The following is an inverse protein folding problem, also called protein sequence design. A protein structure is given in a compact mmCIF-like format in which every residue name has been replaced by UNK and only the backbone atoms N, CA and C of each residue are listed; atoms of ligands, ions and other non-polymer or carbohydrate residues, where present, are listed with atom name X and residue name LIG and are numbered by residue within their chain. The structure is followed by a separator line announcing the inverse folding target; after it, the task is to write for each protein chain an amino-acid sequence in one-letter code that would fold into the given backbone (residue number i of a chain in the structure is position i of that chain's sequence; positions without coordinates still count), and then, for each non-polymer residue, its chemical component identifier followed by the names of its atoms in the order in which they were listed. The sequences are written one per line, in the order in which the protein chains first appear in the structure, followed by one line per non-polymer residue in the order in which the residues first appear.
data_IF_240312383121
#
_entry.id   IF_240312383121
#
_cell.length_a   1.000
_cell.length_b   1.000
_cell.length_c   1.000
_cell.angle_alpha   90.00
_cell.angle_beta   90.00
_cell.angle_gamma   90.00
#
_symmetry.space_group_name_H-M   'P 1'
#
loop_
_entity.id
_entity.type
_entity.pdbx_description
1 polymer ?
#
# COMPACT_ATOMS: atom_id res chain seq x y z
N UNK A 1 4.97 -20.42 -2.30
CA UNK A 1 3.78 -21.30 -2.05
C UNK A 1 2.33 -20.64 -1.27
N UNK A 2 1.42 -21.64 -2.08
CA UNK A 2 -0.02 -20.63 -1.49
C UNK A 2 -0.25 -21.01 -0.37
N UNK A 3 -0.69 -19.76 0.60
CA UNK A 3 -0.83 -19.51 2.05
C UNK A 3 -2.23 -19.93 2.55
N UNK A 4 -1.93 -20.86 2.89
CA UNK A 4 -3.26 -21.64 3.41
C UNK A 4 -4.16 -20.83 4.28
N UNK A 5 -4.86 -19.94 4.62
CA UNK A 5 -5.31 -19.42 6.03
C UNK A 5 -6.60 -19.81 6.30
N UNK A 6 -7.24 -20.89 5.65
CA UNK A 6 -8.24 -21.55 6.04
C UNK A 6 -9.37 -20.97 6.47
N UNK A 7 -9.42 -19.50 6.04
CA UNK A 7 -10.89 -18.69 6.35
C UNK A 7 -11.29 -18.66 5.15
N UNK A 8 -12.65 -17.82 4.97
CA UNK A 8 -13.24 -17.59 3.66
C UNK A 8 -13.51 -15.72 4.19
N UNK A 9 -12.99 -15.39 5.27
CA UNK A 9 -13.29 -14.06 5.66
C UNK A 9 -12.81 -13.10 5.12
N UNK A 10 -13.21 -11.57 5.00
CA UNK A 10 -12.16 -10.65 4.74
C UNK A 10 -11.30 -10.63 5.60
N UNK A 11 -10.23 -9.73 5.19
CA UNK A 11 -8.65 -9.72 6.10
C UNK A 11 -8.57 -7.89 6.08
N UNK A 12 -8.46 -7.27 6.44
CA UNK A 12 -8.46 -5.67 6.28
C UNK A 12 -6.78 -5.09 6.51
N UNK A 13 -5.95 -6.04 7.33
CA UNK A 13 -4.72 -5.27 7.09
C UNK A 13 -3.46 -7.00 7.55
N UNK A 14 -2.57 -6.90 7.36
CA UNK A 14 -1.38 -7.62 7.37
C UNK A 14 -0.02 -7.06 8.01
N UNK A 15 0.42 -7.64 8.71
CA UNK A 15 1.62 -7.28 9.57
C UNK A 15 2.70 -8.36 9.37
N UNK A 16 3.64 -7.98 9.08
CA UNK A 16 4.98 -9.01 9.39
C UNK A 16 6.24 -8.49 10.14
N UNK A 17 6.86 -9.23 11.16
CA UNK A 17 7.77 -8.35 12.03
C UNK A 17 9.53 -9.47 10.88
N UNK A 18 9.26 -10.14 10.88
CA UNK A 18 10.57 -10.85 9.27
C UNK A 18 9.99 -11.57 8.78
N UNK A 19 10.75 -12.27 8.01
CA UNK A 19 10.43 -13.28 6.92
C UNK A 19 9.86 -14.55 7.01
N UNK A 20 9.49 -14.60 8.22
CA UNK A 20 8.81 -16.05 8.89
C UNK A 20 7.60 -15.33 9.94
N UNK A 21 7.69 -14.83 10.72
CA UNK A 21 6.42 -14.20 11.59
C UNK A 21 5.50 -13.12 10.87
N UNK A 22 4.29 -13.17 10.74
CA UNK A 22 3.65 -12.29 10.13
C UNK A 22 2.07 -12.83 10.69
N UNK A 23 1.18 -11.42 11.04
CA UNK A 23 -0.42 -11.56 11.54
C UNK A 23 -0.80 -11.36 10.75
N UNK A 24 -2.36 -11.19 10.01
CA UNK A 24 -3.72 -11.01 9.26
C UNK A 24 -4.80 -10.81 10.09
N UNK A 25 -5.14 -9.36 10.25
CA UNK A 25 -6.36 -9.27 10.63
C UNK A 25 -7.59 -8.84 9.78
N UNK A 26 -9.10 -9.42 10.44
CA UNK A 26 -10.41 -9.09 9.71
C UNK A 26 -11.70 -9.23 10.31
N UNK A 27 -12.46 -9.36 9.41
CA UNK A 27 -14.21 -9.72 10.04
C UNK A 27 -14.24 -10.50 10.92
N UNK A 28 -15.27 -10.62 12.01
CA UNK A 28 -15.73 -11.30 13.21
C UNK A 28 -14.43 -11.93 14.27
N UNK A 29 -12.98 -10.41 14.01
CA UNK A 29 -12.58 -11.04 15.50
C UNK A 29 -11.43 -11.49 14.82
N UNK A 30 -11.23 -12.00 13.25
CA UNK A 30 -10.34 -13.07 12.76
C UNK A 30 -9.32 -12.69 12.94
N UNK A 31 -7.84 -13.50 13.84
CA UNK A 31 -6.73 -13.43 13.40
C UNK A 31 -5.96 -14.01 12.95
N UNK A 32 -5.10 -14.33 12.31
CA UNK A 32 -4.32 -15.22 11.45
C UNK A 32 -2.53 -15.42 11.61
N UNK A 33 -2.48 -16.31 12.09
CA UNK A 33 -0.93 -15.55 12.29
C UNK A 33 0.37 -16.41 11.95
N UNK A 34 1.40 -16.29 11.03
CA UNK A 34 2.37 -17.80 10.66
C UNK A 34 3.53 -17.54 11.60
N UNK A 35 4.51 -18.27 10.96
CA UNK A 35 6.09 -18.98 11.86
C UNK A 35 6.72 -19.24 10.55
N UNK A 36 6.19 -19.58 9.60
CA UNK A 36 6.79 -19.50 7.97
C UNK A 36 6.94 -19.25 7.29
N UNK A 37 6.48 -17.45 7.20
CA UNK A 37 6.49 -16.89 5.98
C UNK A 37 4.81 -16.97 4.77
N UNK A 38 4.08 -17.25 5.85
CA UNK A 38 2.92 -17.60 5.77
C UNK A 38 2.23 -19.19 5.00
N UNK A 39 3.06 -19.61 4.66
CA UNK A 39 3.15 -21.30 4.51
C UNK A 39 2.05 -21.84 4.78
N UNK A 40 1.67 -21.76 6.21
CA UNK A 40 0.76 -22.21 7.18
C UNK A 40 0.28 -20.78 7.58
N UNK A 41 -1.27 -20.35 7.52
CA UNK A 41 -1.76 -19.60 8.69
C UNK A 41 -2.03 -20.38 9.80
N UNK A 42 -1.57 -19.83 11.10
CA UNK A 42 -3.03 -20.70 12.10
C UNK A 42 -4.33 -19.33 12.78
N UNK A 43 -5.24 -19.83 12.33
CA UNK A 43 -6.45 -19.24 13.39
C UNK A 43 -5.64 -19.11 14.76
N UNK A 44 -6.10 -17.57 15.09
CA UNK A 44 -5.45 -17.38 16.70
C UNK A 44 -6.98 -16.43 17.21
N UNK A 45 -7.44 -17.12 18.70
CA UNK A 45 -8.66 -16.97 19.29
C UNK A 45 -8.17 -15.37 19.95
N UNK A 46 -9.14 -14.51 19.06
CA UNK A 46 -9.33 -12.89 19.49
C UNK A 46 -9.94 -12.94 20.42
N UNK A 47 -10.85 -13.82 21.21
CA UNK A 47 -11.66 -13.24 21.82
C UNK A 47 -12.81 -12.48 21.77
N UNK A 48 -13.05 -12.02 20.69
CA UNK A 48 -13.69 -10.86 20.18
C UNK A 48 -14.51 -11.44 18.79
N UNK A 49 -15.69 -10.76 18.74
CA UNK A 49 -16.62 -11.20 17.19
C UNK A 49 -16.50 -9.92 16.61
N UNK A 50 -16.01 -8.34 17.29
CA UNK A 50 -15.82 -7.82 16.24
C UNK A 50 -14.78 -7.25 15.08
N UNK A 51 -15.37 -6.53 14.45
CA UNK A 51 -13.83 -6.22 13.07
C UNK A 51 -12.69 -5.70 13.49
N UNK A 52 -11.56 -6.33 12.90
CA UNK A 52 -10.17 -5.98 13.60
C UNK A 52 -9.64 -5.12 12.13
N UNK A 53 -9.72 -3.56 12.38
CA UNK A 53 -9.12 -2.57 11.02
C UNK A 53 -7.69 -2.66 10.94
N UNK A 54 -6.80 -2.97 12.23
CA UNK A 54 -5.48 -2.62 11.93
C UNK A 54 -4.87 -3.83 12.70
N UNK A 55 -3.44 -3.53 12.53
CA UNK A 55 -2.79 -4.76 13.39
C UNK A 55 -0.95 -4.38 12.97
N UNK A 56 -0.13 -3.76 14.26
CA UNK A 56 0.91 -3.56 14.85
C UNK A 56 1.74 -4.37 15.42
N UNK A 57 3.18 -4.70 14.86
CA UNK A 57 3.88 -5.29 16.36
C UNK A 57 5.35 -4.66 16.64
N UNK A 58 5.52 -4.19 17.99
CA UNK A 58 6.98 -3.72 18.27
C UNK A 58 8.35 -4.62 18.08
N UNK A 59 7.80 -6.11 18.23
CA UNK A 59 8.87 -7.22 17.78
C UNK A 59 8.22 -8.63 17.89
N UNK A 60 8.96 -9.25 17.63
CA UNK A 60 8.49 -10.78 17.57
C UNK A 60 7.30 -11.36 18.77
N UNK A 61 7.06 -10.92 19.61
CA UNK A 61 6.12 -11.28 20.77
C UNK A 61 5.16 -10.19 20.82
N UNK A 62 5.34 -9.33 21.08
CA UNK A 62 4.64 -7.34 21.73
C UNK A 62 4.15 -7.49 20.30
N UNK A 63 2.44 -7.28 20.31
CA UNK A 63 1.78 -6.42 19.38
C UNK A 63 0.07 -6.58 19.70
N UNK A 64 -0.25 -5.66 19.03
CA UNK A 64 -1.75 -4.70 19.19
C UNK A 64 -2.50 -4.97 18.36
N UNK A 65 -3.96 -5.33 18.14
CA UNK A 65 -4.90 -5.68 17.01
C UNK A 65 -6.18 -4.30 17.36
N UNK A 66 -6.54 -3.83 16.24
CA UNK A 66 -7.25 -2.54 16.65
C UNK A 66 -8.51 -2.76 15.60
N UNK A 67 -9.98 -2.50 16.21
CA UNK A 67 -11.10 -2.43 15.37
C UNK A 67 -12.31 -1.94 15.85
N UNK A 68 -13.37 -2.50 15.56
CA UNK A 68 -14.73 -1.97 15.45
C UNK A 68 -14.98 -1.85 17.36
N UNK A 69 -15.83 -0.46 17.42
CA UNK A 69 -16.37 -0.16 18.79
C UNK A 69 -15.19 0.15 19.92
N UNK A 70 -13.89 0.99 19.46
CA UNK A 70 -12.40 0.98 20.25
C UNK A 70 -12.12 -0.51 20.67
N UNK A 71 -12.50 -1.77 20.03
CA UNK A 71 -11.84 -2.77 20.12
C UNK A 71 -9.87 -3.11 19.88
N UNK A 72 -9.32 -3.29 21.16
CA UNK A 72 -8.13 -3.21 21.21
C UNK A 72 -7.67 -4.58 21.99
N UNK A 73 -6.83 -5.58 21.47
CA UNK A 73 -6.19 -6.57 21.71
C UNK A 73 -4.81 -6.48 21.85
N UNK A 74 -3.96 -6.97 22.65
CA UNK A 74 -2.91 -7.01 23.21
C UNK A 74 -2.64 -9.06 23.03
N UNK A 75 -1.19 -8.91 22.71
CA UNK A 75 -0.16 -10.14 22.61
C UNK A 75 1.42 -9.57 23.44
N UNK A 76 1.37 -10.79 24.16
CA UNK A 76 3.05 -10.36 24.21
C UNK A 76 3.68 -11.40 24.60
N UNK A 77 3.53 -12.74 23.79
CA UNK A 77 3.92 -13.82 22.95
C UNK A 77 4.15 -14.13 21.46
N UNK A 78 3.70 -12.99 20.62
CA UNK A 78 3.33 -13.44 19.51
C UNK A 78 2.17 -14.35 18.63
N UNK A 79 1.09 -13.96 19.73
CA UNK A 79 -0.11 -13.94 18.95
C UNK A 79 -1.08 -15.09 19.87
N UNK A 80 0.27 -15.94 20.03
CA UNK A 80 -0.71 -17.30 20.93
C UNK A 80 -2.00 -17.44 21.50
N UNK A 81 -1.75 -15.82 22.57
CA UNK A 81 -2.84 -15.56 23.27
C UNK A 81 -2.90 -14.34 22.87
N UNK A 82 -4.61 -13.83 23.33
CA UNK A 82 -4.76 -12.27 22.47
C UNK A 82 -5.37 -12.02 24.16
N UNK A 83 -5.24 -11.14 24.43
CA UNK A 83 -6.24 -10.34 25.50
C UNK A 83 -7.19 -9.10 25.04
N UNK A 84 -8.24 -8.97 25.52
CA UNK A 84 -9.01 -7.92 25.76
C UNK A 84 -8.56 -6.68 26.20
N UNK A 85 -8.30 -5.49 25.75
CA UNK A 85 -7.58 -4.35 26.47
C UNK A 85 -9.39 -4.01 26.99
N UNK A 86 -9.42 -3.43 28.16
CA UNK A 86 -10.80 -2.75 28.56
C UNK A 86 -10.95 -1.45 28.47
N UNK A 87 -10.35 -1.13 27.66
CA UNK A 87 -10.01 0.92 26.80
C UNK A 87 -11.86 1.21 26.73
N UNK A 88 -12.07 2.36 27.28
CA UNK A 88 -13.03 3.02 27.28
C UNK A 88 -13.45 3.98 25.80
N UNK A 89 -13.15 3.24 24.77
CA UNK A 89 -13.14 4.07 23.96
C UNK A 89 -14.34 3.50 22.63
N UNK A 90 -15.16 4.48 22.54
CA UNK A 90 -16.04 3.72 21.55
C UNK A 90 -16.09 3.96 20.03
N UNK A 91 -14.98 4.85 19.63
CA UNK A 91 -14.40 4.83 18.33
C UNK A 91 -14.15 3.70 17.88
N UNK A 92 -14.04 3.79 16.23
CA UNK A 92 -13.85 2.60 15.12
C UNK A 92 -12.00 2.94 15.42
N UNK A 93 -11.12 1.90 15.62
CA UNK A 93 -9.66 2.30 15.14
C UNK A 93 -9.35 1.54 14.15
N UNK A 94 -8.46 2.42 13.34
CA UNK A 94 -8.65 2.35 12.08
C UNK A 94 -6.93 1.91 11.54
N UNK A 95 -5.99 2.32 12.12
CA UNK A 95 -4.86 1.95 11.93
C UNK A 95 -4.27 1.61 13.24
N UNK A 96 -3.24 0.55 13.52
CA UNK A 96 -2.51 0.68 14.51
C UNK A 96 -0.75 0.84 13.82
N UNK A 97 -0.12 1.30 14.43
CA UNK A 97 1.53 1.45 14.51
C UNK A 97 2.34 1.33 15.68
N UNK A 98 3.29 0.68 15.50
CA UNK A 98 4.50 0.32 16.45
C UNK A 98 5.80 0.88 15.99
N UNK A 99 6.77 1.44 17.09
CA UNK A 99 7.89 2.09 16.50
C UNK A 99 9.25 1.44 17.14
N UNK A 100 8.24 0.64 18.46
CA UNK A 100 9.34 -0.11 19.58
C UNK A 100 8.25 -1.34 20.21
N UNK A 101 8.88 -2.16 21.14
CA UNK A 101 7.91 -3.08 21.72
C UNK A 101 7.05 -2.90 22.62
N UNK A 102 7.40 -1.75 23.22
CA UNK A 102 6.51 -0.71 24.51
C UNK A 102 5.98 0.32 23.93
N UNK A 103 6.31 0.68 22.61
CA UNK A 103 5.54 1.65 22.18
C UNK A 103 4.65 1.86 20.81
N UNK A 104 3.12 1.81 21.25
CA UNK A 104 2.16 1.80 20.21
C UNK A 104 1.03 3.00 19.94
N UNK A 105 0.68 3.63 18.73
CA UNK A 105 -0.26 4.08 18.61
C UNK A 105 -1.46 3.52 17.94
N UNK A 106 -3.20 4.31 18.08
CA UNK A 106 -3.96 3.87 17.46
C UNK A 106 -4.72 4.78 16.89
N UNK A 107 -5.10 5.18 15.68
CA UNK A 107 -6.16 6.30 15.11
C UNK A 107 -7.60 6.16 14.60
N UNK A 108 -8.38 6.35 14.70
CA UNK A 108 -9.69 6.04 14.36
C UNK A 108 -10.66 7.80 13.73
N UNK A 109 -11.78 6.92 14.16
CA UNK A 109 -12.89 7.62 13.97
C UNK A 109 -13.10 8.51 15.14
N UNK A 110 -13.66 10.09 14.75
CA UNK A 110 -14.04 11.21 15.52
C UNK A 110 -12.56 11.60 16.36
N UNK A 111 -11.27 11.78 15.29
CA UNK A 111 -10.29 12.49 16.14
C UNK A 111 -9.39 11.31 16.88
N UNK A 112 -9.81 10.05 17.00
CA UNK A 112 -9.36 9.27 17.86
C UNK A 112 -8.05 9.16 18.43
N UNK A 113 -7.13 9.66 19.11
CA UNK A 113 -5.66 9.16 19.51
C UNK A 113 -5.47 8.02 20.16
N UNK A 114 -5.10 7.03 20.52
CA UNK A 114 -4.12 6.44 21.37
C UNK A 114 -3.03 5.71 21.14
N UNK A 115 -2.49 6.36 22.77
CA UNK A 115 -0.83 5.76 22.93
C UNK A 115 -0.16 4.83 23.65
N UNK A 116 0.49 3.78 23.98
CA UNK A 116 0.55 3.38 24.80
C UNK A 116 2.24 3.31 25.01
N UNK A 117 2.93 3.34 26.51
CA UNK A 117 4.74 3.14 26.50
C UNK A 117 4.75 1.74 27.07
N UNK A 118 3.98 1.19 27.42
CA UNK A 118 4.29 -0.07 27.99
C UNK A 118 3.28 -1.48 27.54
N UNK A 119 4.31 -1.44 26.04
CA UNK A 119 3.44 -3.09 24.78
C UNK A 119 2.30 -3.04 24.83
N UNK A 120 1.54 -1.72 25.54
CA UNK A 120 -0.22 -2.06 24.81
C UNK A 120 -1.52 -2.30 26.14
N UNK A 121 -0.52 -2.41 27.35
CA UNK A 121 -1.28 -2.39 28.78
C UNK A 121 -2.13 -1.77 28.85
N UNK A 122 -1.74 -0.64 29.06
CA UNK A 122 -2.24 0.67 29.46
C UNK A 122 -2.29 1.23 27.89
N UNK A 123 -3.56 2.34 27.92
CA UNK A 123 -3.69 3.41 27.20
C UNK A 123 -3.96 4.25 27.07
N UNK A 124 -3.24 5.41 26.79
CA UNK A 124 -3.66 7.01 26.73
C UNK A 124 -4.79 7.65 25.92
N UNK A 125 -5.48 8.17 25.88
CA UNK A 125 -6.25 9.24 24.66
C UNK A 125 -5.16 10.19 24.94
N UNK A 126 -4.63 10.72 23.50
CA UNK A 126 -4.12 12.09 23.46
C UNK A 126 -5.53 12.69 22.46
N UNK A 127 -5.10 14.43 23.13
CA UNK A 127 -6.05 15.22 22.29
C UNK A 127 -5.21 15.64 21.11
N UNK A 128 -6.23 15.18 19.94
CA UNK A 128 -5.99 15.40 18.89
C UNK A 128 -6.78 16.94 18.23
N UNK A 129 -7.37 17.38 18.97
CA UNK A 129 -8.00 18.57 19.06
C UNK A 129 -9.07 18.72 17.59
N UNK A 130 -9.48 17.30 16.96
CA UNK A 130 -10.35 17.09 15.79
C UNK A 130 -10.92 16.15 15.98
N UNK A 131 -11.94 16.86 15.34
CA UNK A 131 -13.65 15.61 15.24
C UNK A 131 -13.33 14.88 14.43
N UNK A 132 -12.64 15.07 12.86
CA UNK A 132 -12.31 14.12 11.81
C UNK A 132 -11.95 12.65 12.12
N UNK A 133 -12.05 11.71 11.00
CA UNK A 133 -11.39 10.92 11.08
C UNK A 133 -10.58 10.51 10.58
N UNK A 134 -9.39 9.91 11.54
CA UNK A 134 -8.03 9.70 11.05
C UNK A 134 -7.98 8.27 10.42
N UNK A 135 -7.41 8.21 9.11
CA UNK A 135 -6.96 7.41 8.30
C UNK A 135 -5.53 6.15 8.52
N UNK A 136 -4.35 6.94 8.43
CA UNK A 136 -3.03 6.48 8.99
C UNK A 136 -2.73 7.40 9.37
N UNK A 137 -1.59 6.59 10.35
CA UNK A 137 -0.63 7.15 11.11
C UNK A 137 1.00 6.67 10.94
N UNK A 138 1.97 7.74 11.02
CA UNK A 138 3.03 7.33 11.06
C UNK A 138 4.13 7.94 11.84
N UNK A 139 5.04 7.21 12.51
CA UNK A 139 6.49 8.26 13.02
C UNK A 139 7.65 7.44 12.39
N UNK A 140 8.29 8.80 12.70
CA UNK A 140 9.48 8.42 11.77
C UNK A 140 10.78 8.16 12.79
N UNK A 141 10.63 8.62 13.82
CA UNK A 141 11.18 8.72 15.31
C UNK A 141 10.68 8.26 16.38
N UNK A 142 10.68 8.28 17.52
CA UNK A 142 10.14 8.37 18.95
C UNK A 142 9.44 9.29 19.18
N UNK A 143 9.78 10.59 18.98
CA UNK A 143 9.14 12.02 18.69
C UNK A 143 8.37 12.58 17.44
N UNK A 144 8.54 12.19 16.44
CA UNK A 144 8.09 12.73 15.65
C UNK A 144 7.06 12.20 14.54
N UNK A 145 5.83 12.38 14.26
CA UNK A 145 5.35 11.54 13.82
C UNK A 145 3.90 12.50 13.55
N UNK A 146 3.34 11.55 12.83
CA UNK A 146 2.02 12.55 11.83
C UNK A 146 1.02 11.43 11.44
N UNK A 147 -0.58 12.09 11.66
CA UNK A 147 -1.30 11.67 11.07
C UNK A 147 -2.36 12.42 9.94
N UNK A 148 -3.22 11.74 8.91
CA UNK A 148 -4.07 12.35 8.22
C UNK A 148 -5.59 11.84 8.28
N UNK A 149 -6.31 12.24 7.62
CA UNK A 149 -7.78 12.10 7.09
C UNK A 149 -8.61 13.05 7.03
N UNK A 150 -9.74 12.23 7.40
CA UNK A 150 -10.77 13.46 6.83
C UNK A 150 -10.81 14.80 6.59
N UNK A 151 -11.71 15.44 6.02
CA UNK A 151 -11.65 16.91 5.27
C UNK A 151 -10.16 17.36 5.58
N UNK A 152 -9.31 16.85 5.21
CA UNK A 152 -7.98 17.21 4.75
C UNK A 152 -6.67 17.28 5.96
N UNK A 153 -7.64 17.10 7.09
CA UNK A 153 -6.86 16.53 8.10
C UNK A 153 -5.24 16.08 8.15
N UNK A 154 -4.46 17.04 8.72
CA UNK A 154 -3.27 16.57 9.17
C UNK A 154 -2.63 17.02 10.32
N UNK A 155 -2.39 16.36 11.34
CA UNK A 155 -1.62 16.40 12.38
C UNK A 155 -0.20 16.21 12.90
N UNK A 156 0.24 16.70 13.29
CA UNK A 156 1.91 16.15 13.52
C UNK A 156 2.25 16.36 15.37
N UNK A 157 3.24 15.53 15.48
CA UNK A 157 3.45 15.39 16.88
C UNK A 157 5.26 16.12 16.84
N UNK A 158 5.90 16.57 17.99
CA UNK A 158 7.04 16.33 18.19
C UNK A 158 7.74 16.25 19.16
N UNK A 159 6.72 15.43 20.62
CA UNK A 159 7.09 15.05 21.55
C UNK A 159 6.59 13.71 21.97
N UNK A 160 5.94 12.55 20.70
CA UNK A 160 5.35 11.61 20.53
C UNK A 160 4.40 10.93 21.05
N UNK A 161 3.92 12.48 20.57
CA UNK A 161 2.05 12.49 20.48
C UNK A 161 1.83 12.84 21.89
N UNK A 162 2.76 13.03 23.13
CA UNK A 162 1.95 14.34 24.13
C UNK A 162 1.35 15.20 23.43
N UNK A 163 2.09 16.18 22.33
CA UNK A 163 0.32 16.98 21.33
C UNK A 163 0.55 17.02 20.58
N UNK A 164 -0.09 17.23 19.86
CA UNK A 164 -0.85 16.83 18.59
C UNK A 164 -1.07 18.53 17.89
N UNK A 165 -0.86 19.46 16.79
CA UNK A 165 -0.67 20.50 16.38
C UNK A 165 -1.61 20.70 14.84
N UNK A 166 -2.44 20.52 14.47
CA UNK A 166 -3.19 20.72 13.23
C UNK A 166 -2.00 21.27 12.32
N UNK A 167 -1.69 20.87 11.24
CA UNK A 167 -0.99 21.10 9.63
C UNK A 167 -2.07 21.96 8.72
N UNK A 168 -2.30 23.21 8.37
CA UNK A 168 -2.69 23.42 7.64
C UNK A 168 -2.46 22.98 5.96
N UNK A 169 -3.22 21.91 5.33
CA UNK A 169 -3.33 21.38 4.26
C UNK A 169 -4.26 22.27 3.24
N UNK A 170 -5.21 22.96 3.53
CA UNK A 170 -6.00 23.58 2.55
C UNK A 170 -7.09 23.00 2.22
N UNK A 171 -7.21 21.40 2.57
CA UNK A 171 -7.81 20.48 1.89
C UNK A 171 -9.17 20.31 2.22
N UNK A 172 -10.44 20.45 2.11
CA UNK A 172 -11.34 20.20 2.15
C UNK A 172 -11.70 18.21 1.88
N UNK A 173 -10.34 17.71 1.00
CA UNK A 173 -11.01 16.63 0.43
C UNK A 173 -10.24 15.14 2.19
N UNK A 174 -10.73 14.26 1.64
CA UNK A 174 -9.90 12.95 2.49
C UNK A 174 -8.66 13.03 2.08
N UNK A 175 -7.58 12.69 2.92
CA UNK A 175 -6.33 12.30 2.65
C UNK A 175 -6.28 11.07 3.60
N UNK A 176 -6.46 10.25 2.29
CA UNK A 176 -6.35 8.72 3.01
C UNK A 176 -5.00 7.92 3.63
N UNK A 177 -3.81 8.55 2.75
CA UNK A 177 -2.33 7.91 3.31
C UNK A 177 -1.18 9.13 3.61
N UNK A 178 -0.70 9.14 4.29
CA UNK A 178 0.58 10.13 4.65
C UNK A 178 2.02 9.71 4.64
N UNK A 179 2.79 9.76 3.92
CA UNK A 179 4.60 8.95 3.79
C UNK A 179 5.47 10.19 3.96
N UNK A 180 6.39 10.11 5.36
CA UNK A 180 7.68 10.71 4.97
C UNK A 180 9.15 9.54 4.58
N UNK A 181 10.14 10.81 3.96
CA UNK A 181 11.23 9.94 3.95
C UNK A 181 12.13 10.22 4.95
N UNK A 182 11.64 11.73 5.60
CA UNK A 182 12.79 11.97 6.47
C UNK A 182 11.86 12.87 7.19
N UNK A 183 12.73 13.57 8.25
CA UNK A 183 12.48 14.85 9.36
C UNK A 183 12.07 15.35 8.91
N UNK A 184 12.03 15.98 7.23
CA UNK A 184 11.45 17.32 6.87
C UNK A 184 9.99 17.10 5.64
N UNK A 185 10.73 15.99 4.56
CA UNK A 185 10.28 15.84 3.20
C UNK A 185 9.01 14.79 3.44
N UNK A 186 7.82 15.22 2.94
CA UNK A 186 6.61 14.07 3.42
C UNK A 186 5.73 14.65 2.36
N UNK A 187 4.59 13.34 2.28
CA UNK A 187 3.16 13.94 1.05
C UNK A 187 2.11 13.17 1.68
N UNK A 188 1.13 13.77 1.32
CA UNK A 188 -0.16 13.59 1.70
C UNK A 188 -1.06 13.05 0.55
N UNK A 189 -1.81 12.37 0.44
CA UNK A 189 -2.72 12.23 -0.98
C UNK A 189 -3.89 11.67 -0.90
N UNK A 190 -4.70 11.90 -1.36
CA UNK A 190 -6.24 11.69 -1.13
C UNK A 190 -7.69 11.72 -1.54
N UNK A 191 -8.15 11.34 -1.84
CA UNK A 191 -9.75 11.98 -2.96
C UNK A 191 -9.25 13.14 -3.49
N UNK A 192 -10.18 12.97 -4.88
CA UNK A 192 -10.15 14.05 -5.55
C UNK A 192 -8.86 14.26 -6.66
N UNK A 193 -7.92 13.55 -6.48
CA UNK A 193 -6.35 14.11 -6.69
C UNK A 193 -5.81 14.25 -6.25
N UNK A 194 -6.31 14.57 -5.39
CA UNK A 194 -5.03 16.17 -4.15
C UNK A 194 -4.06 15.46 -3.73
N UNK A 195 -2.73 15.94 -4.01
CA UNK A 195 -1.38 15.45 -3.72
C UNK A 195 -0.79 17.07 -2.86
N UNK A 196 -0.47 16.86 -1.57
CA UNK A 196 0.11 17.28 -1.01
C UNK A 196 1.40 17.32 -0.92
N UNK A 197 2.91 18.41 -0.80
CA UNK A 197 3.69 17.94 -0.27
C UNK A 197 4.49 18.73 0.84
N UNK A 198 4.86 18.45 2.19
CA UNK A 198 6.15 19.17 2.80
C UNK A 198 7.57 19.39 2.44
N UNK A 199 8.18 20.39 2.73
CA UNK A 199 9.50 20.24 2.96
C UNK A 199 10.24 20.71 4.35
N UNK A 200 9.67 20.85 4.93
CA UNK A 200 9.90 21.57 6.04
C UNK A 200 8.65 20.76 7.65
N UNK A 201 8.94 19.31 7.22
CA UNK A 201 8.40 18.58 8.27
C UNK A 201 6.81 18.85 8.30
N UNK A 202 6.24 19.33 7.57
CA UNK A 202 4.91 19.70 7.96
C UNK A 202 4.52 20.60 8.38
N UNK A 203 4.89 21.50 8.52
CA UNK A 203 4.82 23.03 8.89
C UNK A 203 3.91 23.92 8.12
N UNK A 204 4.31 23.59 6.35
CA UNK A 204 3.88 24.18 5.60
C UNK A 204 3.59 22.63 4.39
N UNK A 205 2.28 22.84 4.07
CA UNK A 205 1.91 21.32 3.14
C UNK A 205 1.29 22.60 1.73
N UNK A 206 2.04 21.87 1.06
CA UNK A 206 1.72 22.59 -0.71
C UNK A 206 1.12 21.89 -1.52
N UNK A 207 -0.30 22.17 -1.87
CA UNK A 207 -0.75 21.16 -2.40
C UNK A 207 -0.24 21.03 -4.34
N UNK A 208 0.05 20.27 -5.00
CA UNK A 208 0.77 20.02 -5.98
C UNK A 208 0.11 20.10 -6.79
N UNK A 209 0.13 21.32 -7.59
CA UNK A 209 -0.68 21.16 -9.09
C UNK A 209 0.17 21.31 -10.15
N UNK A 210 -0.53 21.02 -10.94
CA UNK A 210 -0.22 20.63 -12.65
C UNK A 210 0.49 21.94 -13.02
N UNK A 211 0.07 23.03 -12.30
CA UNK A 211 0.65 23.95 -12.81
C UNK A 211 -0.75 24.80 -14.14
N UNK A 212 -1.81 24.34 -14.56
CA UNK A 212 -2.55 24.63 -15.64
C UNK A 212 -3.73 23.99 -15.75
N UNK A 213 -3.96 22.52 -14.91
CA UNK A 213 -5.38 21.65 -15.17
C UNK A 213 -5.80 21.05 -14.25
N UNK A 214 -7.54 21.66 -13.81
CA UNK A 214 -8.00 21.78 -12.41
C UNK A 214 -8.06 19.93 -12.59
N UNK A 215 -7.13 19.27 -12.78
CA UNK A 215 -7.46 17.80 -13.16
C UNK A 215 -7.95 17.50 -11.68
N UNK A 216 -9.20 17.03 -11.58
CA UNK A 216 -10.33 16.42 -10.41
C UNK A 216 -10.36 14.83 -10.71
N UNK A 217 -9.32 14.12 -11.57
CA UNK A 217 -9.40 13.04 -11.83
C UNK A 217 -8.62 12.07 -10.25
N UNK A 218 -9.50 10.79 -10.55
CA UNK A 218 -8.76 9.47 -9.46
C UNK A 218 -7.28 9.36 -10.28
N UNK A 219 -6.40 9.01 -9.43
CA UNK A 219 -5.07 8.86 -9.48
C UNK A 219 -5.02 7.43 -9.22
N UNK A 220 -4.90 6.32 -9.44
CA UNK A 220 -4.49 5.09 -9.66
C UNK A 220 -3.55 4.52 -8.96
N UNK A 221 -2.26 5.10 -9.41
CA UNK A 221 -0.71 4.34 -9.04
C UNK A 221 0.31 5.84 -8.80
N UNK A 222 1.49 5.86 -8.09
CA UNK A 222 2.42 6.87 -7.96
C UNK A 222 3.54 5.95 -7.82
N UNK A 223 4.89 6.57 -8.32
CA UNK A 223 5.87 5.88 -8.53
C UNK A 223 7.13 7.15 -8.71
N UNK A 224 8.01 6.82 -8.01
CA UNK A 224 8.99 7.76 -7.86
C UNK A 224 10.72 6.83 -8.11
N UNK A 225 11.64 7.42 -9.19
CA UNK A 225 12.75 6.65 -9.67
C UNK A 225 13.96 7.07 -8.33
N UNK A 226 13.78 7.73 -8.33
CA UNK A 226 14.89 8.99 -7.23
C UNK A 226 14.19 9.84 -6.56
N UNK A 227 14.35 10.68 -5.51
CA UNK A 227 14.00 11.70 -4.78
C UNK A 227 13.47 12.94 -5.81
N UNK A 228 13.93 13.42 -6.24
CA UNK A 228 13.25 14.84 -7.34
C UNK A 228 12.30 13.96 -8.30
N UNK A 229 12.66 12.39 -9.42
CA UNK A 229 11.81 12.25 -10.41
C UNK A 229 10.72 11.27 -10.19
N UNK A 230 9.27 11.59 -10.62
CA UNK A 230 8.27 11.01 -10.08
C UNK A 230 7.15 10.82 -11.08
N UNK A 231 6.12 9.55 -11.34
CA UNK A 231 4.80 10.19 -12.09
C UNK A 231 3.88 9.61 -11.29
N UNK A 232 2.40 10.00 -11.89
CA UNK A 232 1.38 9.45 -11.22
C UNK A 232 0.72 9.12 -12.62
N UNK A 233 -0.29 8.04 -12.43
CA UNK A 233 -1.30 7.80 -13.43
C UNK A 233 -2.83 7.43 -12.69
N UNK A 234 -3.54 7.84 -13.41
CA UNK A 234 -4.89 7.93 -13.22
C UNK A 234 -6.25 7.57 -14.56
N UNK A 235 -7.43 8.02 -13.98
CA UNK A 235 -8.41 7.83 -14.74
C UNK A 235 -8.30 8.79 -15.98
N UNK A 236 -9.14 8.56 -17.35
CA UNK A 236 -8.86 9.54 -18.85
C UNK A 236 -7.44 9.90 -19.14
N UNK A 237 -7.03 8.89 -18.82
CA UNK A 237 -5.48 8.99 -19.39
C UNK A 237 -4.29 9.65 -18.81
N UNK A 238 -4.90 10.28 -17.67
CA UNK A 238 -3.94 11.52 -17.16
C UNK A 238 -2.53 10.71 -16.55
N UNK A 239 -1.39 11.35 -16.96
CA UNK A 239 -0.37 10.86 -16.52
C UNK A 239 0.40 12.53 -15.79
N UNK A 240 1.10 12.57 -14.66
CA UNK A 240 2.13 13.73 -14.35
C UNK A 240 3.08 13.14 -14.46
N UNK A 241 4.20 14.07 -14.32
CA UNK A 241 5.49 14.23 -13.94
C UNK A 241 6.24 14.84 -12.71
N UNK A 242 7.04 15.03 -11.82
CA UNK A 242 7.29 15.86 -11.06
C UNK A 242 9.28 15.55 -11.79
N UNK A 243 9.88 16.53 -11.69
CA UNK A 243 11.55 16.55 -11.42
C UNK A 243 12.18 17.08 -10.11
N UNK A 244 11.26 17.22 -9.59
CA UNK A 244 11.38 18.66 -8.28
C UNK A 244 10.93 17.95 -6.56
N UNK A 245 11.21 16.47 -6.55
CA UNK A 245 10.41 15.74 -5.69
C UNK A 245 8.99 16.08 -5.38
N UNK A 246 8.16 16.44 -6.42
CA UNK A 246 6.86 16.56 -6.47
C UNK A 246 6.04 17.91 -5.56
N UNK A 247 7.28 19.11 -5.62
CA UNK A 247 7.32 20.80 -5.10
C UNK A 247 6.00 20.90 -6.61
N UNK A 248 6.75 20.49 -7.90
CA UNK A 248 5.84 20.63 -9.05
C UNK A 248 5.63 20.21 -10.17
N UNK A 249 4.32 19.70 -10.41
CA UNK A 249 3.77 18.23 -11.40
C UNK A 249 3.40 18.73 -12.94
N UNK A 250 3.69 18.36 -13.39
CA UNK A 250 3.38 18.46 -15.10
C UNK A 250 2.62 17.86 -15.62
N UNK A 251 1.21 18.12 -16.63
CA UNK A 251 0.72 16.99 -17.09
C UNK A 251 1.58 16.67 -18.23
N UNK A 252 1.26 15.17 -18.73
CA UNK A 252 1.62 14.66 -19.60
C UNK A 252 0.83 14.49 -21.04
N UNK A 253 1.30 14.33 -21.76
CA UNK A 253 0.27 13.52 -22.52
C UNK A 253 -0.04 12.39 -23.04
N UNK A 254 -0.64 11.53 -22.51
CA UNK A 254 -0.91 10.07 -22.59
C UNK A 254 -1.43 9.20 -24.33
N UNK A 255 -1.53 10.25 -24.85
CA UNK A 255 -2.24 10.22 -25.95
C UNK A 255 -3.56 9.26 -25.75
N UNK A 256 -3.90 8.91 -24.85
CA UNK A 256 -5.24 8.15 -24.66
C UNK A 256 -6.29 8.71 -23.67
N UNK A 257 -7.53 8.17 -23.81
CA UNK A 257 -8.54 8.40 -22.86
C UNK A 257 -8.22 6.84 -21.49
N UNK A 258 -8.37 5.94 -21.77
CA UNK A 258 -8.15 5.21 -21.05
C UNK A 258 -8.14 5.46 -19.60
N UNK A 259 -8.65 4.19 -18.70
CA UNK A 259 -8.14 4.52 -17.42
C UNK A 259 -6.80 3.70 -17.42
N UNK A 260 -5.67 4.63 -16.82
CA UNK A 260 -4.14 4.10 -16.21
C UNK A 260 -4.23 3.80 -15.01
N UNK A 261 -3.51 2.10 -14.75
CA UNK A 261 -3.81 1.23 -13.63
C UNK A 261 -2.54 1.17 -12.99
N UNK A 262 -1.67 1.35 -14.00
CA UNK A 262 -0.19 0.81 -12.91
C UNK A 262 0.71 1.58 -14.08
N UNK A 263 1.76 1.84 -13.66
CA UNK A 263 3.20 2.95 -14.12
C UNK A 263 4.45 1.95 -13.31
N UNK A 264 5.48 1.86 -14.00
CA UNK A 264 6.37 1.21 -13.29
C UNK A 264 7.38 2.18 -14.29
N UNK A 265 8.95 2.54 -13.79
CA UNK A 265 9.99 3.26 -14.08
C UNK A 265 11.33 2.21 -13.51
N UNK A 266 12.31 2.20 -14.53
CA UNK A 266 13.68 1.53 -14.05
C UNK A 266 14.61 3.08 -13.54
N UNK A 267 14.59 3.90 -14.14
CA UNK A 267 15.23 5.01 -14.22
C UNK A 267 14.47 6.00 -14.21
N UNK A 268 15.05 7.17 -14.42
CA UNK A 268 14.38 8.47 -14.52
C UNK A 268 14.15 8.54 -16.36
N UNK A 269 14.21 7.97 -17.39
CA UNK A 269 14.07 8.41 -18.09
C UNK A 269 13.22 6.87 -19.00
N UNK A 270 13.56 5.56 -18.41
CA UNK A 270 12.98 4.54 -19.27
C UNK A 270 11.79 4.00 -18.12
N UNK A 271 10.39 4.38 -18.70
CA UNK A 271 9.03 3.96 -17.69
C UNK A 271 7.92 3.46 -19.11
N UNK A 272 7.14 2.55 -17.88
CA UNK A 272 6.07 2.31 -18.64
C UNK A 272 4.44 2.19 -17.97
N UNK A 273 3.38 2.37 -18.71
CA UNK A 273 2.30 2.60 -18.24
C UNK A 273 1.43 1.80 -18.39
N UNK A 274 0.31 1.31 -18.12
CA UNK A 274 -0.52 0.09 -18.27
C UNK A 274 -1.90 0.34 -17.72
N UNK A 275 -3.36 0.12 -18.40
CA UNK A 275 -4.52 0.32 -17.97
C UNK A 275 -5.61 -0.10 -19.18
N UNK A 276 -6.49 -0.03 -19.06
CA UNK A 276 -7.68 -0.53 -19.73
C UNK A 276 -7.33 -0.48 -21.27
N UNK A 277 -8.44 -1.88 -22.06
CA UNK A 277 -8.58 -2.12 -23.51
C UNK A 277 -7.12 -2.47 -23.76
N UNK A 278 -6.10 -3.00 -22.89
CA UNK A 278 -4.56 -3.36 -23.44
C UNK A 278 -3.87 -2.20 -23.30
N UNK A 279 -4.21 -0.77 -23.15
CA UNK A 279 -3.24 0.04 -23.28
C UNK A 279 -1.92 -0.08 -22.54
N UNK A 280 -1.04 0.06 -23.29
CA UNK A 280 0.43 0.27 -22.76
C UNK A 280 1.09 1.39 -23.21
N UNK A 281 2.00 1.57 -22.74
CA UNK A 281 2.44 3.34 -22.98
C UNK A 281 3.74 3.34 -22.84
N UNK A 282 4.82 3.42 -23.83
CA UNK A 282 6.07 3.34 -23.05
C UNK A 282 6.71 4.61 -23.31
N UNK A 283 7.86 4.99 -22.17
CA UNK A 283 8.74 6.56 -22.88
C UNK A 283 10.07 6.20 -22.68
N UNK A 284 11.22 6.96 -23.09
CA UNK A 284 12.78 6.76 -23.12
C UNK A 284 13.11 8.28 -23.02
N UNK A 285 12.26 8.84 -22.26
CA UNK A 285 12.22 10.45 -22.28
C UNK A 285 11.77 11.01 -20.72
N UNK A 286 11.44 10.08 -19.95
CA UNK A 286 11.18 10.34 -18.67
C UNK A 286 9.50 10.77 -18.95
N UNK A 287 9.04 10.77 -19.89
CA UNK A 287 7.35 10.86 -20.09
C UNK A 287 7.50 12.08 -20.99
N UNK A 288 8.24 12.84 -21.42
CA UNK A 288 8.14 14.03 -22.38
C UNK A 288 7.33 13.48 -23.80
N UNK A 289 7.79 12.35 -23.84
CA UNK A 289 6.54 11.50 -25.47
C UNK A 289 6.67 9.99 -24.46
N UNK A 290 5.52 9.78 -24.72
CA UNK A 290 4.37 8.49 -24.23
C UNK A 290 4.34 8.23 -25.70
N UNK A 291 4.84 6.73 -26.17
CA UNK A 291 4.56 5.92 -27.35
C UNK A 291 3.68 4.67 -26.97
N UNK A 292 2.16 4.67 -27.47
CA UNK A 292 1.34 3.21 -27.59
C UNK A 292 2.18 2.41 -28.32
N UNK A 293 2.62 1.42 -27.66
CA UNK A 293 2.85 -0.30 -27.98
C UNK A 293 1.27 -1.13 -27.94
N UNK A 294 0.84 -1.58 -29.16
CA UNK A 294 0.23 -2.63 -29.03
C UNK A 294 0.57 -3.53 -29.06
N UNK A 295 -0.41 -4.21 -27.86
CA UNK A 295 -0.22 -5.66 -27.44
C UNK A 295 -1.12 -6.37 -27.72
N UNK A 296 -0.59 -7.60 -28.16
CA UNK A 296 -1.82 -8.76 -29.02
C UNK A 296 -2.95 -8.85 -27.95
N UNK A 297 -3.39 -8.14 -26.98
CA UNK A 297 -4.41 -8.09 -26.04
C UNK A 297 -4.85 -7.15 -25.76
N UNK A 298 -6.84 -7.17 -26.14
CA UNK A 298 -7.34 -5.76 -25.51
C UNK A 298 -7.83 -6.06 -24.49
N UNK A 299 -7.68 -7.16 -23.12
CA UNK A 299 -8.11 -7.14 -21.81
C UNK A 299 -7.04 -5.97 -21.16
N UNK A 300 -8.33 -6.01 -19.98
CA UNK A 300 -7.70 -4.61 -19.32
C UNK A 300 -6.12 -5.22 -18.63
N UNK A 301 -5.42 -4.30 -18.43
CA UNK A 301 -4.03 -4.45 -17.79
C UNK A 301 -4.00 -3.80 -16.31
N UNK A 302 -3.82 -4.28 -15.33
CA UNK A 302 -3.60 -4.13 -13.93
C UNK A 302 -2.39 -3.53 -13.18
N UNK A 303 -1.37 -4.28 -13.47
CA UNK A 303 0.15 -4.00 -13.31
C UNK A 303 1.15 -4.44 -14.18
N UNK A 304 2.39 -3.33 -13.48
CA UNK A 304 3.51 -3.91 -14.72
C UNK A 304 4.68 -3.36 -13.65
N UNK A 305 5.75 -4.27 -13.77
CA UNK A 305 6.96 -4.13 -13.40
C UNK A 305 8.30 -4.50 -14.57
N UNK A 306 9.23 -3.76 -13.86
CA UNK A 306 10.59 -4.47 -15.04
C UNK A 306 11.49 -4.35 -13.53
N UNK A 307 13.10 -5.29 -13.70
CA UNK A 307 13.12 -5.62 -13.08
C UNK A 307 15.10 -4.84 -13.51
N UNK A 308 14.89 -4.69 -15.05
CA UNK A 308 16.21 -3.95 -15.84
C UNK A 308 15.34 -3.54 -16.83
N UNK A 309 16.17 -2.13 -17.56
CA UNK A 309 15.74 -2.01 -18.32
C UNK A 309 15.26 -2.24 -19.80
N UNK A 310 15.07 -3.96 -19.59
CA UNK A 310 14.81 -4.62 -20.81
C UNK A 310 14.11 -5.76 -20.48
N UNK A 311 14.03 -5.99 -19.30
CA UNK A 311 13.23 -6.95 -18.57
C UNK A 311 11.75 -6.75 -17.69
N UNK A 312 10.84 -7.58 -18.34
CA UNK A 312 9.41 -6.53 -17.28
C UNK A 312 8.45 -7.55 -17.62
N UNK A 313 7.19 -7.24 -16.53
CA UNK A 313 6.12 -8.27 -17.19
C UNK A 313 4.88 -7.09 -16.78
N UNK A 314 3.97 -7.38 -17.69
CA UNK A 314 3.13 -7.12 -17.50
C UNK A 314 1.44 -8.04 -17.10
N UNK A 315 0.83 -7.47 -16.31
CA UNK A 315 -0.42 -8.57 -15.83
C UNK A 315 -1.77 -7.71 -16.06
N UNK A 316 -2.71 -8.80 -16.04
CA UNK A 316 -4.11 -8.02 -16.23
C UNK A 316 -5.41 -9.47 -16.28
N UNK A 317 -6.57 -9.15 -16.85
CA UNK A 317 -7.37 -9.65 -17.04
C UNK A 317 -7.19 -11.59 -17.52
N UNK A 318 -8.19 -12.26 -17.28
CA UNK A 318 -8.04 -13.68 -17.79
C UNK A 318 -6.97 -14.33 -17.44
N UNK A 319 -6.19 -14.40 -16.44
CA UNK A 319 -4.87 -15.16 -16.13
C UNK A 319 -3.93 -13.96 -17.41
N UNK A 320 -3.59 -13.05 -17.80
CA UNK A 320 -3.34 -12.56 -18.89
C UNK A 320 -1.16 -12.12 -17.98
N UNK A 321 -0.33 -13.08 -18.53
CA UNK A 321 0.67 -12.37 -18.22
C UNK A 321 1.27 -12.33 -19.48
N UNK A 322 2.73 -11.35 -19.68
CA UNK A 322 2.86 -10.71 -20.78
C UNK A 322 4.46 -10.65 -20.42
N UNK A 323 5.48 -10.88 -20.78
CA UNK A 323 7.28 -10.62 -20.73
C UNK A 323 7.40 -10.26 -21.78
N UNK A 324 8.72 -9.22 -21.46
CA UNK A 324 9.64 -8.63 -22.81
C UNK A 324 10.90 -8.74 -21.95
N UNK A 325 12.01 -9.14 -23.11
CA UNK A 325 13.45 -9.02 -22.61
C UNK A 325 14.34 -8.06 -24.17
N UNK A 326 12.95 -6.97 -24.12
CA UNK A 326 13.75 -6.47 -25.45
C UNK A 326 13.38 -4.75 -25.43
N UNK A 327 13.11 -4.28 -23.74
CA UNK A 327 12.61 -2.61 -23.42
C UNK A 327 11.16 -3.18 -23.86
N UNK A 328 10.14 -4.07 -23.94
CA UNK A 328 9.13 -3.74 -24.01
C UNK A 328 9.01 -3.71 -25.72
N UNK A 329 9.86 -3.82 -26.69
CA UNK A 329 9.44 -3.57 -28.27
C UNK A 329 8.68 -4.95 -28.14
N UNK A 330 9.00 -5.40 -27.77
CA UNK A 330 8.13 -7.37 -28.40
C UNK A 330 7.78 -7.50 -26.97
N UNK A 331 6.27 -8.05 -27.21
CA UNK A 331 5.74 -8.49 -25.88
C UNK A 331 4.73 -9.86 -26.04
N UNK A 332 5.97 -11.13 -25.29
CA UNK A 332 5.69 -12.78 -25.06
C UNK A 332 4.60 -12.85 -23.98
N UNK A 333 3.53 -13.72 -24.77
CA UNK A 333 2.28 -14.01 -23.53
C UNK A 333 3.04 -15.40 -23.16
N UNK A 334 2.91 -15.34 -21.35
CA UNK A 334 3.72 -16.64 -20.53
C UNK A 334 2.18 -17.17 -20.33
N UNK A 335 2.28 -18.34 -20.60
CA UNK A 335 1.11 -19.24 -19.93
C UNK A 335 1.23 -19.36 -17.86
N UNK A 336 -0.17 -18.93 -17.43
CA UNK A 336 0.02 -18.43 -16.11
C UNK A 336 -0.40 -20.08 -16.02
N UNK A 337 -1.35 -20.82 -16.38
CA UNK A 337 -2.25 -22.16 -15.74
C UNK A 337 -3.47 -21.27 -14.82
N UNK A 338 -3.73 -20.10 -15.11
CA UNK A 338 -5.04 -19.52 -14.63
C UNK A 338 -5.85 -18.60 -15.33
N UNK A 339 -6.93 -18.55 -14.99
CA UNK A 339 -7.98 -17.56 -15.85
C UNK A 339 -8.70 -16.71 -14.98
N UNK A 340 -8.22 -16.43 -13.95
CA UNK A 340 -8.48 -14.99 -12.85
C UNK A 340 -7.94 -13.76 -13.51
N UNK A 341 -8.50 -13.06 -12.73
CA UNK A 341 -7.74 -11.64 -13.32
C UNK A 341 -6.35 -11.32 -12.54
N UNK A 342 -5.66 -11.03 -12.81
CA UNK A 342 -4.27 -10.58 -12.51
C UNK A 342 -3.76 -9.20 -11.95
N UNK A 343 -3.88 -8.68 -10.92
CA UNK A 343 -3.76 -6.86 -10.25
C UNK A 343 -2.13 -6.92 -10.32
N UNK A 344 -1.51 -7.47 -9.58
CA UNK A 344 -0.43 -6.51 -9.29
C UNK A 344 0.86 -8.23 -9.31
N UNK A 345 1.63 -7.69 -9.97
CA UNK A 345 3.63 -8.17 -9.93
C UNK A 345 4.49 -7.74 -9.55
N UNK A 346 5.46 -8.11 -8.97
CA UNK A 346 6.58 -8.63 -8.61
C UNK A 346 7.23 -9.51 -9.06
N UNK A 347 8.74 -8.52 -9.19
CA UNK A 347 9.93 -9.65 -9.18
C UNK A 347 11.34 -8.87 -8.63
N UNK A 348 11.77 -9.96 -7.91
CA UNK A 348 12.98 -9.82 -7.26
C UNK A 348 14.01 -9.35 -8.22
N UNK A 349 14.05 -10.61 -9.25
CA UNK A 349 15.01 -10.35 -10.60
C UNK A 349 14.65 -11.01 -11.53
N UNK A 350 15.46 -11.05 -12.38
CA UNK A 350 14.91 -11.35 -13.99
C UNK A 350 14.53 -13.09 -13.79
N UNK A 351 14.55 -13.76 -13.21
CA UNK A 351 14.20 -15.26 -13.01
C UNK A 351 12.83 -16.14 -11.63
N UNK A 352 13.14 -14.65 -10.73
CA UNK A 352 12.32 -14.83 -9.24
C UNK A 352 10.98 -13.87 -8.90
N UNK A 353 9.43 -14.75 -9.53
CA UNK A 353 8.53 -13.56 -9.54
C UNK A 353 7.68 -13.94 -9.15
N UNK A 354 6.47 -12.89 -8.74
CA UNK A 354 5.41 -13.64 -8.39
C UNK A 354 3.98 -12.65 -9.28
N UNK A 355 2.79 -13.19 -9.34
CA UNK A 355 2.13 -12.58 -9.42
C UNK A 355 0.81 -13.27 -8.62
N UNK A 356 -0.34 -12.01 -8.28
CA UNK A 356 -1.67 -12.30 -7.48
C UNK A 356 -2.31 -11.34 -8.22
N UNK A 357 -3.82 -11.63 -7.93
CA UNK A 357 -5.39 -11.40 -8.67
C UNK A 357 -6.41 -11.79 -7.88
N UNK A 358 -7.78 -11.98 -8.68
CA UNK A 358 -8.91 -12.41 -8.64
C UNK A 358 -8.48 -13.75 -7.93
N UNK A 359 -10.21 -14.14 -7.37
CA UNK A 359 -10.17 -15.65 -6.71
C UNK A 359 -9.14 -15.88 -5.60
N UNK A 360 -7.94 -15.33 -4.98
CA UNK A 360 -7.19 -15.71 -4.38
C UNK A 360 -6.43 -16.38 -5.45
N UNK A 361 -5.49 -15.69 -6.76
CA UNK A 361 -5.04 -16.57 -7.42
C UNK A 361 -3.48 -15.80 -6.68
N UNK A 362 -2.49 -16.78 -7.28
CA UNK A 362 -1.50 -16.24 -6.93
C UNK A 362 -0.30 -17.67 -7.90
N UNK A 363 0.36 -16.91 -9.10
CA UNK A 363 1.52 -17.79 -9.75
C UNK A 363 2.94 -17.48 -9.59
N UNK A 364 3.94 -18.00 -9.49
CA UNK A 364 5.36 -17.79 -9.00
C UNK A 364 6.11 -18.69 -10.33
N UNK A 365 7.30 -18.08 -10.01
CA UNK A 365 8.26 -18.44 -11.24
C UNK A 365 9.45 -18.22 -10.72
N UNK A 366 10.30 -19.21 -11.08
CA UNK A 366 11.75 -19.17 -10.58
C UNK A 366 12.98 -19.22 -11.91
N UNK A 367 11.85 -18.54 -13.19
CA UNK A 367 12.68 -19.21 -14.70
C UNK A 367 12.48 -18.22 -15.24
N UNK A 368 11.81 -16.94 -14.98
CA UNK A 368 11.55 -15.68 -15.33
C UNK A 368 10.61 -15.99 -16.33
N UNK A 369 9.36 -16.81 -15.59
CA UNK A 369 8.25 -16.62 -16.56
C UNK A 369 8.12 -17.92 -17.65
N UNK A 370 9.09 -18.67 -17.84
CA UNK A 370 8.76 -19.64 -18.95
C UNK A 370 7.99 -20.57 -18.42
N UNK A 371 8.05 -20.74 -16.91
CA UNK A 371 6.41 -21.46 -16.42
C UNK A 371 6.26 -20.89 -15.18
N UNK A 372 4.56 -20.84 -14.98
CA UNK A 372 3.94 -19.99 -13.75
C UNK A 372 3.84 -21.66 -13.22
N UNK A 373 3.97 -21.29 -11.85
CA UNK A 373 2.54 -22.71 -11.01
C UNK A 373 2.22 -22.03 -10.10
N UNK A 374 0.99 -22.52 -10.08
CA UNK A 374 -0.16 -21.97 -9.48
C UNK A 374 0.11 -22.14 -7.96
N UNK A 375 -0.25 -21.08 -7.39
CA UNK A 375 -0.04 -21.73 -5.64
C UNK A 375 -1.27 -20.98 -5.22
N UNK A 376 -1.86 -21.83 -4.15
CA UNK A 376 -3.06 -22.03 -3.22
C UNK A 376 -2.54 -20.41 -2.47
N UNK A 377 -3.36 -19.74 -2.35
CA UNK A 377 -3.50 -18.21 -1.49
C UNK A 377 -4.23 -18.83 -0.52
N UNK A 378 -5.08 -20.22 -0.14
CA UNK A 378 -6.14 -20.45 0.80
C UNK A 378 -7.40 -19.41 0.77
N UNK A 379 -7.66 -18.44 0.19
CA UNK A 379 -8.68 -17.42 -0.44
C UNK A 379 -9.17 -17.60 -1.54
N UNK A 380 -10.34 -17.00 -1.21
CA UNK A 380 -11.26 -16.68 -3.18
C UNK A 380 -11.37 -15.36 -3.29
N UNK A 381 -10.58 -14.16 -2.12
CA UNK A 381 -10.88 -13.08 -2.14
C UNK A 381 -9.81 -12.63 -3.05
N UNK A 382 -10.43 -11.02 -3.69
CA UNK A 382 -9.30 -10.08 -4.83
C UNK A 382 -7.86 -10.06 -3.41
N UNK A 383 -6.84 -10.40 -4.28
CA UNK A 383 -5.73 -10.00 -4.33
C UNK A 383 -4.97 -8.61 -4.69
N UNK A 384 -5.39 -7.86 -4.02
CA UNK A 384 -4.84 -6.28 -4.89
C UNK A 384 -3.51 -6.09 -5.41
N UNK A 385 -2.51 -6.48 -4.44
CA UNK A 385 -0.84 -5.77 -4.00
C UNK A 385 -0.66 -7.05 -3.56
N UNK A 386 0.73 -6.93 -4.36
CA UNK A 386 1.92 -7.82 -3.77
C UNK A 386 3.36 -7.20 -3.27
N UNK A 387 4.55 -7.57 -2.54
CA UNK A 387 5.39 -7.23 -2.64
C UNK A 387 6.43 -8.74 -2.00
N UNK A 388 7.37 -8.50 -2.15
CA UNK A 388 8.61 -9.56 -1.70
C UNK A 388 9.51 -9.18 -1.27
N UNK A 389 10.46 -8.98 -0.20
CA UNK A 389 11.54 -8.95 0.54
C UNK A 389 12.77 -9.53 -0.46
N UNK A 390 12.53 -10.93 -0.03
CA UNK A 390 13.02 -11.79 -1.01
C UNK A 390 12.36 -13.27 -1.62
N UNK A 391 13.09 -14.29 -1.97
CA UNK A 391 13.24 -15.49 -3.28
C UNK A 391 11.75 -16.24 -1.91
N UNK A 392 11.90 -16.08 -0.59
CA UNK A 392 10.84 -16.94 0.12
C UNK A 392 10.03 -16.04 0.83
N UNK A 393 10.17 -14.90 1.03
CA UNK A 393 9.21 -14.25 2.01
C UNK A 393 8.58 -12.80 1.56
N UNK A 394 7.46 -13.23 1.08
CA UNK A 394 6.18 -11.68 0.40
C UNK A 394 5.16 -12.13 0.66
N UNK A 395 4.13 -10.57 0.29
CA UNK A 395 2.96 -10.52 1.11
C UNK A 395 2.36 -10.24 -0.12
N UNK A 396 0.15 -10.83 0.08
CA UNK A 396 -0.30 -10.28 -1.01
C UNK A 396 -1.78 -9.94 -0.38
#
# INVERSE_FOLDING_TARGET
KSQKSKTKNHLYAVWFHDERRGWAVGVEGLILATQNGGQHWIEQKSGTPKQLFGIAFGDEKTGVAVGAEGTLLLTSDGGVTWQTNAQTSSANLLRAFAIAPNRFWAVGTNGTILHSDDGGANWTTQQSNSSSHLHSILFVNEKLGWTSGADGTILKTSDGGATWSAQLSNSAQLLSAISFTDDNMGWAAGEGGVIYATTDGGETWLQQTDGEANIRNMFNAVQFADKDRGWVVGMNGSVLSTTDGGKTWRTQNSGTTANLRGVSFVDGQHGWIVGERGTALRTSDGGANWQAKPLSSQLDLHGVTFVSPTDGWIVGEEGLILFTSDAGESWTAQISNCRFWMEAVTFLDAQTGWVVGEAGSVVHTTDGGKTWKLQESGTRRWLYSVSFADAKTGWA
#
